data_IF_451269932969
#
_entry.id   IF_451269932969
#
_cell.length_a   1.000
_cell.length_b   1.000
_cell.length_c   1.000
_cell.angle_alpha   90.00
_cell.angle_beta   90.00
_cell.angle_gamma   90.00
#
_symmetry.space_group_name_H-M   'P 1'
#
loop_
_entity.id
_entity.type
_entity.pdbx_description
1 polymer ?
#
# COMPACT_ATOMS: atom_id res chain seq x y z
N UNK A 1 -19.07 -8.19 -8.58
CA UNK A 1 -18.82 -6.70 -8.20
C UNK A 1 -17.37 -6.52 -7.47
N UNK A 2 -16.38 -6.05 -8.29
CA UNK A 2 -14.76 -6.16 -7.92
C UNK A 2 -14.48 -5.02 -7.07
N UNK A 3 -13.71 -5.41 -6.12
CA UNK A 3 -12.78 -4.30 -5.27
C UNK A 3 -11.72 -3.57 -5.36
N UNK A 4 -11.78 -2.37 -5.53
CA UNK A 4 -10.17 -2.17 -5.70
C UNK A 4 -9.26 -2.27 -4.73
N UNK A 5 -8.00 -2.88 -4.85
CA UNK A 5 -7.01 -3.46 -3.72
C UNK A 5 -6.50 -2.04 -3.34
N UNK A 6 -6.57 -0.62 -3.88
CA UNK A 6 -5.66 0.35 -3.26
C UNK A 6 -6.66 1.07 -2.64
N UNK A 7 -7.94 1.56 -2.85
CA UNK A 7 -8.42 2.27 -2.06
C UNK A 7 -9.35 1.75 -1.38
N UNK A 8 -9.66 0.01 -1.83
CA UNK A 8 -10.57 -0.42 -1.08
C UNK A 8 -12.17 -0.12 -1.69
N UNK A 9 -12.68 0.79 -2.44
CA UNK A 9 -13.73 1.17 -3.53
C UNK A 9 -14.70 0.10 -4.46
N UNK A 10 -15.49 -0.06 -4.44
CA UNK A 10 -16.16 -1.34 -5.55
C UNK A 10 -16.25 -0.65 -7.18
N UNK A 11 -15.76 -1.69 -7.91
CA UNK A 11 -15.16 -1.42 -9.02
C UNK A 11 -16.53 -1.58 -10.19
N UNK A 12 -18.00 -2.00 -10.06
CA UNK A 12 -18.80 -2.12 -10.81
C UNK A 12 -19.84 -1.25 -10.34
N UNK A 13 -19.83 -0.08 -10.46
CA UNK A 13 -21.09 0.25 -10.31
C UNK A 13 -21.27 2.32 -11.01
N UNK A 14 -19.82 2.49 -11.05
CA UNK A 14 -19.68 3.71 -11.59
C UNK A 14 -18.38 3.80 -12.93
N UNK A 15 -17.66 2.55 -12.97
CA UNK A 15 -16.83 2.88 -13.93
C UNK A 15 -16.98 1.86 -15.53
N UNK A 16 -17.33 2.11 -16.61
CA UNK A 16 -17.47 1.06 -17.61
C UNK A 16 -16.46 0.17 -17.81
N UNK A 17 -15.42 0.60 -17.56
CA UNK A 17 -13.66 0.34 -17.81
C UNK A 17 -12.99 0.31 -16.34
N UNK A 18 -12.67 -0.88 -15.58
CA UNK A 18 -11.78 -1.22 -14.60
C UNK A 18 -10.63 -0.33 -14.45
N UNK A 19 -10.13 0.17 -15.53
CA UNK A 19 -8.67 0.97 -15.98
C UNK A 19 -9.04 2.36 -15.87
N UNK A 20 -10.27 3.02 -15.84
CA UNK A 20 -10.16 4.32 -15.90
C UNK A 20 -10.83 4.74 -13.97
N UNK A 21 -10.52 3.68 -13.15
CA UNK A 21 -10.25 3.66 -11.88
C UNK A 21 -8.84 4.71 -11.08
N UNK A 22 -9.07 5.87 -10.72
CA UNK A 22 -7.78 6.24 -10.73
C UNK A 22 -6.56 5.87 -9.70
N UNK A 23 -7.11 4.68 -8.77
CA UNK A 23 -5.69 4.31 -8.25
C UNK A 23 -5.21 3.06 -9.51
N UNK A 24 -5.88 2.73 -10.36
CA UNK A 24 -5.37 1.73 -11.73
C UNK A 24 -4.75 2.60 -12.53
N UNK A 25 -5.72 3.81 -13.24
CA UNK A 25 -5.25 4.81 -14.22
C UNK A 25 -3.60 5.00 -14.25
N UNK A 26 -2.99 5.29 -12.95
CA UNK A 26 -1.93 5.94 -13.00
C UNK A 26 -0.29 4.92 -12.35
N UNK A 27 -0.91 3.10 -12.68
CA UNK A 27 -0.16 2.28 -12.30
C UNK A 27 0.02 1.17 -13.51
N UNK A 28 -1.58 0.77 -14.13
CA UNK A 28 -1.60 0.11 -15.11
C UNK A 28 -0.88 0.84 -15.96
N UNK A 29 0.44 -0.19 -16.88
CA UNK A 29 0.75 -0.20 -18.14
C UNK A 29 0.98 -1.57 -19.18
N UNK A 30 0.00 -0.95 -19.94
CA UNK A 30 -0.26 -2.21 -20.95
C UNK A 30 0.88 -2.73 -21.38
N UNK A 31 0.95 -3.86 -21.11
CA UNK A 31 2.68 -5.04 -21.52
C UNK A 31 3.35 -4.96 -20.74
N UNK A 32 3.42 -4.39 -19.53
CA UNK A 32 4.51 -4.26 -18.22
C UNK A 32 3.70 -5.46 -16.95
N UNK A 33 2.16 -4.56 -16.86
CA UNK A 33 1.37 -5.40 -16.02
C UNK A 33 -0.09 -6.15 -16.05
N UNK A 34 -0.51 -7.15 -15.07
CA UNK A 34 -1.31 -7.82 -15.23
C UNK A 34 -2.59 -7.27 -14.37
N UNK A 35 -3.47 -7.57 -14.42
CA UNK A 35 -4.86 -7.43 -13.35
C UNK A 35 -4.85 -8.71 -12.75
N UNK A 36 -4.76 -8.76 -11.41
CA UNK A 36 -4.80 -10.12 -10.88
C UNK A 36 -6.22 -10.22 -9.76
N UNK A 37 -7.37 -10.97 -10.14
CA UNK A 37 -8.29 -11.18 -9.01
C UNK A 37 -8.05 -12.15 -7.83
N UNK A 38 -8.13 -12.01 -6.42
CA UNK A 38 -7.85 -12.75 -5.88
C UNK A 38 -9.57 -13.48 -5.07
N UNK A 39 -9.73 -14.50 -4.17
CA UNK A 39 -10.86 -15.06 -3.83
C UNK A 39 -11.44 -14.75 -2.98
N UNK A 40 -11.42 -12.86 -2.74
CA UNK A 40 -12.59 -12.04 -2.37
C UNK A 40 -13.01 -11.16 -3.09
N UNK A 41 -12.61 -11.21 -4.99
CA UNK A 41 -13.06 -10.11 -5.92
C UNK A 41 -12.58 -8.87 -5.56
N UNK A 42 -11.17 -8.78 -5.33
CA UNK A 42 -10.18 -7.55 -5.11
C UNK A 42 -9.29 -7.83 -6.38
N UNK A 43 -9.42 -6.60 -7.18
CA UNK A 43 -8.69 -6.06 -8.07
C UNK A 43 -7.17 -5.58 -7.90
N UNK A 44 -6.19 -6.08 -8.12
CA UNK A 44 -4.14 -5.85 -7.80
C UNK A 44 -3.88 -5.74 -9.17
N UNK A 45 -3.20 -4.57 -9.53
CA UNK A 45 -2.11 -4.90 -10.66
C UNK A 45 -0.57 -5.36 -10.00
N UNK A 46 -0.18 -6.20 -10.66
CA UNK A 46 1.02 -6.98 -10.82
C UNK A 46 1.75 -6.64 -12.15
N UNK A 47 3.66 -6.48 -11.28
CA UNK A 47 4.23 -6.81 -12.81
C UNK A 47 4.27 -8.06 -13.73
N UNK A 48 3.99 -7.88 -14.77
CA UNK A 48 4.25 -8.70 -15.73
C UNK A 48 6.11 -9.39 -16.04
N UNK A 49 6.11 -10.52 -14.95
CA UNK A 49 7.66 -10.65 -15.12
C UNK A 49 9.04 -9.93 -15.47
N UNK A 50 9.30 -10.00 -14.15
CA UNK A 50 10.95 -9.87 -13.61
C UNK A 50 11.01 -11.01 -12.50
N UNK A 51 11.49 -12.03 -13.22
CA UNK A 51 12.67 -13.00 -12.45
C UNK A 51 13.54 -12.31 -12.18
N UNK A 52 14.81 -11.61 -11.44
CA UNK A 52 15.78 -11.48 -11.27
C UNK A 52 16.08 -11.12 -10.24
N UNK A 53 17.15 -11.73 -8.88
CA UNK A 53 18.05 -11.82 -7.52
C UNK A 53 17.82 -10.43 -6.97
N UNK A 54 17.76 -11.01 -5.52
CA UNK A 54 18.42 -10.11 -4.61
C UNK A 54 19.66 -9.37 -4.97
N UNK A 55 19.79 -8.41 -3.40
CA UNK A 55 21.12 -7.44 -3.32
C UNK A 55 20.74 -6.66 -2.02
N UNK A 56 21.74 -6.54 -0.84
CA UNK A 56 21.36 -5.85 0.06
C UNK A 56 22.33 -3.98 -0.14
N UNK A 57 21.82 -3.21 0.13
CA UNK A 57 22.72 -2.04 1.11
C UNK A 57 23.44 -1.26 0.00
N UNK A 58 23.76 -0.19 -0.31
CA UNK A 58 24.01 0.99 -0.21
C UNK A 58 23.82 2.16 -0.32
N UNK A 59 24.30 3.33 0.41
CA UNK A 59 23.49 4.53 0.29
C UNK A 59 24.36 5.46 -0.77
N UNK A 60 23.80 6.22 -2.39
CA UNK A 60 24.11 7.22 -2.86
C UNK A 60 22.73 8.16 -3.08
N UNK A 61 23.37 9.69 -3.14
CA UNK A 61 22.54 10.31 -3.50
C UNK A 61 22.48 10.76 -4.55
N UNK A 62 20.91 11.06 -4.87
CA UNK A 62 20.86 12.51 -6.21
C UNK A 62 19.80 11.74 -7.27
N UNK A 63 18.54 11.62 -6.86
CA UNK A 63 16.85 11.39 -6.91
C UNK A 63 16.67 11.41 -5.71
N UNK A 64 15.63 12.30 -6.10
CA UNK A 64 14.33 12.07 -5.34
C UNK A 64 13.89 10.69 -4.98
N UNK A 65 14.13 9.50 -5.04
CA UNK A 65 13.86 8.17 -4.88
C UNK A 65 13.49 8.39 -3.45
N UNK A 66 11.96 8.61 -3.19
CA UNK A 66 11.78 8.45 -1.55
C UNK A 66 12.23 7.28 -0.72
N UNK A 67 12.61 7.09 -0.06
CA UNK A 67 13.28 6.46 0.91
C UNK A 67 12.27 5.36 1.26
N UNK A 68 12.49 4.25 1.48
CA UNK A 68 11.56 2.84 1.93
C UNK A 68 10.62 3.79 3.23
N UNK A 69 11.14 4.32 3.60
CA UNK A 69 10.88 4.73 5.27
C UNK A 69 9.82 6.11 5.08
N UNK A 70 10.28 6.85 3.70
CA UNK A 70 9.82 8.08 3.92
C UNK A 70 8.20 7.31 2.37
N UNK A 71 8.29 6.74 1.92
CA UNK A 71 6.87 6.17 1.49
C UNK A 71 6.20 5.51 2.06
N UNK A 72 6.59 4.40 3.13
CA UNK A 72 5.82 3.71 4.19
C UNK A 72 5.51 5.07 5.48
N UNK A 73 5.49 6.07 5.32
CA UNK A 73 5.29 7.02 6.55
C UNK A 73 3.81 8.07 5.29
N UNK A 74 4.51 8.28 4.14
CA UNK A 74 3.18 8.91 3.07
C UNK A 74 2.12 8.01 3.26
N UNK A 75 2.64 6.82 2.75
CA UNK A 75 1.22 6.33 2.42
C UNK A 75 0.58 5.59 4.06
N UNK A 76 1.08 5.60 5.10
CA UNK A 76 0.21 5.26 6.25
C UNK A 76 -0.73 6.68 6.42
N UNK A 77 0.34 8.25 6.63
CA UNK A 77 -0.18 9.45 6.78
C UNK A 77 -2.05 9.75 5.91
N UNK A 78 -1.54 9.11 4.96
CA UNK A 78 -3.25 9.09 4.06
C UNK A 78 -4.21 8.15 4.66
N UNK A 79 -3.71 7.31 5.88
CA UNK A 79 -4.54 6.48 6.43
C UNK A 79 -5.31 6.38 7.72
N UNK A 80 -5.53 7.50 8.20
CA UNK A 80 -5.22 7.81 9.80
C UNK A 80 -5.64 6.98 10.75
N UNK A 81 -7.10 5.95 10.21
CA UNK A 81 -7.28 4.66 11.28
C UNK A 81 -5.94 4.01 11.95
N UNK A 82 -5.06 3.94 10.75
CA UNK A 82 -3.93 2.88 11.52
C UNK A 82 -2.79 3.81 12.69
N UNK A 83 -3.12 5.10 12.83
CA UNK A 83 -2.28 5.67 13.78
C UNK A 83 -3.28 6.73 14.06
N UNK A 84 -3.93 7.19 14.12
CA UNK A 84 -4.67 8.34 14.73
C UNK A 84 -6.23 7.93 16.37
N UNK A 85 -5.42 7.70 17.26
CA UNK A 85 -6.30 7.08 18.52
C UNK A 85 -7.57 8.00 18.70
N UNK A 86 -7.88 9.31 18.13
CA UNK A 86 -9.08 9.94 18.45
C UNK A 86 -10.23 9.67 17.34
N UNK A 87 -9.94 8.86 16.38
CA UNK A 87 -11.14 7.90 15.14
C UNK A 87 -11.82 7.31 16.55
N UNK A 88 -13.10 7.31 15.85
CA UNK A 88 -13.76 6.38 16.44
C UNK A 88 -13.59 4.93 16.40
N UNK A 89 -14.22 4.35 17.11
CA UNK A 89 -13.67 2.73 17.54
C UNK A 89 -14.43 1.89 16.00
N UNK A 90 -15.73 2.12 15.65
CA UNK A 90 -15.95 1.89 14.53
C UNK A 90 -15.43 2.12 13.38
N UNK A 91 -14.31 3.02 13.39
CA UNK A 91 -13.36 3.09 12.25
C UNK A 91 -11.93 2.65 12.39
N UNK A 92 -11.67 2.10 13.87
CA UNK A 92 -10.64 1.47 14.03
C UNK A 92 -10.27 -0.02 14.44
N UNK A 93 -11.60 -0.93 14.07
CA UNK A 93 -11.81 -2.11 13.93
C UNK A 93 -10.52 -2.67 13.24
N UNK A 94 -10.59 -4.16 13.99
CA UNK A 94 -9.47 -5.09 13.36
C UNK A 94 -9.44 -5.44 12.22
N UNK A 95 -10.77 -5.54 11.43
CA UNK A 95 -11.27 -5.94 10.38
C UNK A 95 -10.27 -4.56 9.06
N UNK A 96 -10.84 -3.39 9.61
CA UNK A 96 -10.42 -2.19 8.78
C UNK A 96 -9.42 -2.06 8.95
N UNK A 97 -8.53 -2.36 10.28
CA UNK A 97 -6.93 -2.29 10.12
C UNK A 97 -6.36 -2.66 8.76
N UNK A 98 -6.97 -4.20 9.17
CA UNK A 98 -6.26 -5.02 8.11
C UNK A 98 -6.67 -4.87 6.42
N UNK A 99 -7.64 -4.23 6.46
CA UNK A 99 -7.98 -3.96 4.90
C UNK A 99 -7.07 -2.46 4.17
N UNK A 100 -6.83 -1.72 5.28
CA UNK A 100 -5.77 -0.67 5.26
C UNK A 100 -4.55 -0.58 5.43
N UNK A 101 -3.90 -2.17 5.96
CA UNK A 101 -2.56 -2.90 5.47
C UNK A 101 -2.70 -3.18 4.56
N UNK A 102 -3.40 -4.20 3.95
CA UNK A 102 -3.22 -4.52 2.86
C UNK A 102 -3.08 -3.99 1.74
N UNK A 103 -4.17 -2.12 1.45
CA UNK A 103 -3.83 -1.09 0.52
C UNK A 103 -2.51 -0.90 0.63
N UNK A 104 -1.79 -0.83 2.28
CA UNK A 104 -0.16 -0.50 2.01
C UNK A 104 0.33 -1.25 1.02
N UNK A 105 0.49 -2.39 1.77
CA UNK A 105 1.27 -3.77 1.34
C UNK A 105 1.06 -3.73 -0.19
N UNK A 106 -0.23 -3.64 -1.29
CA UNK A 106 -0.61 -2.78 -2.69
C UNK A 106 0.41 -2.30 -2.83
N UNK A 107 0.13 -0.60 -2.50
CA UNK A 107 0.96 0.30 -2.91
C UNK A 107 2.67 -0.01 -3.24
N UNK A 108 3.14 -1.39 -2.47
CA UNK A 108 4.10 -1.44 -2.72
C UNK A 108 4.74 -2.60 -2.99
N UNK A 109 3.58 -2.71 -4.34
CA UNK A 109 3.79 -4.00 -5.48
C UNK A 109 3.97 -5.12 -4.62
N UNK A 110 3.66 -5.39 -3.58
CA UNK A 110 4.16 -6.76 -3.36
C UNK A 110 5.01 -7.03 -2.54
N UNK A 111 6.34 -6.21 -2.74
CA UNK A 111 7.86 -6.59 -2.36
C UNK A 111 8.35 -6.64 -1.17
N UNK A 112 7.23 -6.38 0.31
CA UNK A 112 7.48 -6.21 1.28
C UNK A 112 5.90 -7.54 2.29
N UNK A 113 6.25 -8.02 3.13
CA UNK A 113 5.26 -8.58 3.81
C UNK A 113 4.56 -7.40 4.56
N UNK A 114 3.34 -7.87 5.06
CA UNK A 114 2.24 -6.44 6.23
C UNK A 114 3.03 -6.59 7.08
N UNK A 115 3.31 -8.07 7.90
CA UNK A 115 4.57 -8.06 9.17
C UNK A 115 5.61 -7.61 8.67
N UNK A 116 6.56 -7.04 7.83
CA UNK A 116 7.73 -6.15 7.67
C UNK A 116 7.23 -4.43 8.12
N UNK A 117 6.44 -4.44 7.14
CA UNK A 117 5.64 -2.94 7.15
C UNK A 117 4.91 -2.47 8.22
N UNK A 118 4.40 -3.35 9.24
CA UNK A 118 3.96 -3.30 10.31
C UNK A 118 5.04 -2.86 11.51
N UNK A 119 5.95 -3.69 11.51
CA UNK A 119 7.22 -3.67 12.53
C UNK A 119 8.08 -2.75 12.06
N UNK A 120 8.12 -2.51 10.92
CA UNK A 120 9.03 -1.28 10.57
C UNK A 120 8.15 0.23 11.38
N UNK A 121 7.01 0.32 10.72
CA UNK A 121 5.89 1.27 10.86
C UNK A 121 6.39 1.49 12.44
N UNK A 122 5.92 0.54 13.61
CA UNK A 122 6.20 0.46 14.71
C UNK A 122 7.66 0.80 15.14
N UNK A 123 8.44 0.81 15.10
CA UNK A 123 9.45 0.99 15.01
C UNK A 123 10.06 2.77 14.57
N UNK A 124 9.75 3.03 13.54
CA UNK A 124 9.82 4.77 12.96
C UNK A 124 8.81 5.84 14.17
N UNK A 125 7.40 5.20 14.68
CA UNK A 125 6.79 5.50 15.58
C UNK A 125 7.48 5.47 17.12
N UNK A 126 7.92 4.46 17.32
CA UNK A 126 8.93 4.49 18.80
C UNK A 126 9.91 5.57 18.58
N UNK A 127 10.98 5.33 17.73
CA UNK A 127 11.75 6.41 17.30
C UNK A 127 11.43 7.69 17.39
N UNK A 128 10.16 8.09 16.87
CA UNK A 128 9.83 9.58 16.98
C UNK A 128 9.34 9.63 18.45
N UNK A 129 8.68 8.57 19.02
CA UNK A 129 8.28 9.06 20.47
C UNK A 129 9.54 9.40 21.24
N UNK A 130 10.49 8.48 21.05
CA UNK A 130 11.75 8.83 21.83
C UNK A 130 12.14 10.09 21.39
N UNK A 131 12.55 10.39 20.37
CA UNK A 131 13.05 11.65 19.85
C UNK A 131 11.88 12.77 20.35
N UNK A 132 10.97 12.59 20.41
CA UNK A 132 10.22 13.91 21.56
C UNK A 132 10.27 13.82 22.82
N UNK A 133 11.10 13.30 23.68
CA UNK A 133 11.15 12.84 25.07
C UNK A 133 12.49 13.67 25.12
#
# INVERSE_FOLDING_TARGET
>A
MYKCGYCGFFLNSFCENLLEHDCLLNIFVEGEHDLVEDNKKVLTIVEKGTSTVVGSSSVTKDAPTESFEELLITYVQDRPALYNITLPLSERTVGKKNALWMEVFNLFGGKYTIEDLQKKWKYLRDCYIRARK
#
